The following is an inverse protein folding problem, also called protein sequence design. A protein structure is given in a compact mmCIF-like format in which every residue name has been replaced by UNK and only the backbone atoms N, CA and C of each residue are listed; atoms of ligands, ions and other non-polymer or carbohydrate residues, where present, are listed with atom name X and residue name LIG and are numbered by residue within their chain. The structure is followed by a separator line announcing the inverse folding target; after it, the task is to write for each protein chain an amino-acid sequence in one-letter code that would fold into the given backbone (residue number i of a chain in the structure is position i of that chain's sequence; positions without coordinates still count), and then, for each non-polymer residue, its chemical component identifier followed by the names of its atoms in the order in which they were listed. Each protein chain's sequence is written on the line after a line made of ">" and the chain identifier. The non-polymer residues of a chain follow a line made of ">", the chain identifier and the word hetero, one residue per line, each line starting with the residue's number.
data_IF_754556063291
#
_entry.id   IF_754556063291
#
_cell.length_a   1.000
_cell.length_b   1.000
_cell.length_c   1.000
_cell.angle_alpha   90.00
_cell.angle_beta   90.00
_cell.angle_gamma   90.00
#
_symmetry.space_group_name_H-M   'P 1'
#
loop_
_entity.id
_entity.type
_entity.pdbx_description
1 polymer ?
#
# COMPACT_ATOMS: atom_id res chain seq x y z
N UNK A 1 19.17 -9.30 -11.56
CA UNK A 1 19.99 -8.18 -10.58
C UNK A 1 18.85 -6.96 -10.12
N UNK A 2 18.32 -7.03 -11.41
CA UNK A 2 17.58 -5.32 -11.70
C UNK A 2 16.27 -5.90 -10.47
N UNK A 3 15.78 -6.78 -10.66
CA UNK A 3 14.16 -6.88 -9.89
C UNK A 3 14.30 -6.80 -8.27
N UNK A 4 15.69 -7.37 -7.92
CA UNK A 4 15.87 -7.17 -6.22
C UNK A 4 16.45 -5.56 -6.19
N UNK A 5 17.13 -5.15 -7.06
CA UNK A 5 17.75 -3.83 -7.08
C UNK A 5 16.52 -3.02 -6.64
N UNK A 6 15.10 -3.16 -7.26
CA UNK A 6 14.25 -2.47 -7.15
C UNK A 6 13.41 -2.41 -6.13
N UNK A 7 12.93 -4.07 -5.35
CA UNK A 7 12.87 -4.61 -3.94
C UNK A 7 13.74 -3.98 -3.27
N UNK A 8 14.80 -3.96 -3.02
CA UNK A 8 15.86 -3.25 -2.10
C UNK A 8 15.36 -2.15 -1.87
N UNK A 9 15.24 -1.05 -3.27
CA UNK A 9 14.82 0.17 -3.04
C UNK A 9 13.67 0.64 -2.96
N UNK A 10 12.74 -0.40 -2.80
CA UNK A 10 11.37 -0.17 -2.06
C UNK A 10 11.20 -0.32 -1.00
N UNK A 11 11.78 -1.24 -0.41
CA UNK A 11 11.95 -1.58 0.99
C UNK A 11 12.44 -0.62 1.75
N UNK A 12 13.73 -0.21 1.16
CA UNK A 12 14.38 1.26 1.66
C UNK A 12 13.25 2.81 1.95
N UNK A 13 12.69 2.82 0.94
CA UNK A 13 11.41 3.53 0.95
C UNK A 13 10.35 3.78 2.15
N UNK A 14 9.66 2.46 1.97
CA UNK A 14 9.25 1.89 3.50
C UNK A 14 9.73 2.57 4.86
N UNK A 15 10.54 1.66 4.48
CA UNK A 15 11.49 2.01 5.91
C UNK A 15 12.07 3.89 6.18
N UNK A 16 11.97 4.59 5.19
CA UNK A 16 12.07 5.69 5.11
C UNK A 16 10.36 6.88 5.66
N UNK A 17 9.62 6.08 5.38
CA UNK A 17 8.20 6.26 5.76
C UNK A 17 7.90 5.72 6.84
N UNK A 18 9.16 5.39 8.07
CA UNK A 18 8.79 4.82 9.25
C UNK A 18 8.08 3.45 8.79
N UNK A 19 7.82 2.93 8.11
CA UNK A 19 7.47 1.09 8.61
C UNK A 19 8.29 0.39 8.69
N UNK A 20 7.94 -0.84 10.10
CA UNK A 20 8.64 -1.36 10.88
C UNK A 20 8.58 -2.77 10.49
N UNK A 21 9.14 -3.25 11.23
CA UNK A 21 8.95 -5.15 11.30
C UNK A 21 7.45 -5.09 11.91
N UNK A 22 6.69 -5.81 11.72
CA UNK A 22 5.02 -5.90 12.11
C UNK A 22 4.42 -5.15 11.17
N UNK A 23 4.71 -3.79 11.30
CA UNK A 23 3.62 -2.68 10.34
C UNK A 23 3.05 -4.06 9.35
N UNK A 24 1.31 -3.17 9.34
CA UNK A 24 0.63 -3.50 8.15
C UNK A 24 0.54 -2.73 7.08
N UNK A 25 0.19 -2.92 5.85
CA UNK A 25 1.00 -2.05 4.97
C UNK A 25 0.16 -2.50 3.68
N UNK A 26 -0.94 -2.09 3.56
CA UNK A 26 -2.15 -2.75 2.39
C UNK A 26 -2.11 -2.31 1.29
N UNK A 27 -1.78 -2.85 0.26
CA UNK A 27 -1.92 -3.03 -1.03
C UNK A 27 -3.15 -3.28 -2.26
N UNK A 28 -3.30 -2.36 -2.96
CA UNK A 28 -4.55 -1.96 -3.59
C UNK A 28 -4.06 -1.16 -5.09
N UNK A 29 -3.74 -2.46 -5.77
CA UNK A 29 -3.08 -2.36 -7.23
C UNK A 29 -3.57 -3.14 -8.34
N UNK A 30 -2.99 -3.08 -9.82
CA UNK A 30 -3.70 -3.63 -10.82
C UNK A 30 -2.63 -4.59 -10.87
N UNK A 31 -2.20 -5.56 -11.53
CA UNK A 31 -1.04 -6.50 -12.42
C UNK A 31 0.00 -5.70 -12.48
N UNK A 32 0.49 -5.09 -11.70
CA UNK A 32 1.98 -4.23 -12.43
C UNK A 32 3.02 -4.35 -11.54
N UNK A 33 4.39 -4.22 -11.74
CA UNK A 33 5.64 -4.71 -11.25
C UNK A 33 5.82 -3.94 -10.04
N UNK A 34 4.91 -2.80 -9.67
CA UNK A 34 5.34 -2.23 -8.30
C UNK A 34 4.42 -2.85 -7.26
N UNK A 35 3.46 -3.96 -7.58
CA UNK A 35 3.03 -4.54 -6.67
C UNK A 35 3.76 -5.36 -5.83
N UNK A 36 4.89 -6.24 -7.20
CA UNK A 36 6.00 -7.25 -7.03
C UNK A 36 6.79 -6.43 -6.25
N UNK A 37 7.66 -5.03 -6.30
CA UNK A 37 8.33 -4.38 -5.80
C UNK A 37 8.14 -3.86 -4.31
N UNK A 38 6.57 -3.56 -4.27
CA UNK A 38 5.87 -3.51 -2.59
C UNK A 38 5.72 -4.67 -1.88
N UNK A 39 5.42 -5.69 -2.75
CA UNK A 39 5.13 -7.02 -1.51
C UNK A 39 6.58 -7.46 -1.11
N UNK A 40 7.68 -8.05 -1.93
CA UNK A 40 8.75 -8.29 -1.40
C UNK A 40 9.76 -7.03 -0.93
N UNK A 41 9.14 -5.99 -0.82
CA UNK A 41 10.29 -4.90 -0.64
C UNK A 41 9.52 -4.87 1.40
N UNK A 42 8.28 -4.74 1.73
CA UNK A 42 7.67 -5.24 3.02
C UNK A 42 8.52 -6.30 3.41
N UNK A 43 7.84 -7.66 3.00
CA UNK A 43 8.84 -8.74 3.11
C UNK A 43 9.95 -8.69 3.57
N UNK A 44 10.94 -8.20 2.54
CA UNK A 44 12.56 -7.53 3.22
C UNK A 44 12.39 -6.97 4.79
N UNK A 45 11.71 -6.16 5.13
CA UNK A 45 11.81 -5.28 6.16
C UNK A 45 11.11 -5.84 7.46
N UNK A 46 10.25 -7.03 7.12
CA UNK A 46 9.93 -7.95 8.14
C UNK A 46 8.50 -7.25 8.29
N UNK A 47 7.88 -6.31 7.84
CA UNK A 47 6.32 -5.79 7.90
C UNK A 47 5.51 -7.00 7.05
N UNK A 48 4.32 -6.20 7.03
CA UNK A 48 3.25 -7.23 6.78
C UNK A 48 2.41 -7.09 5.79
N UNK A 49 2.26 -7.43 4.52
CA UNK A 49 1.47 -7.05 3.45
C UNK A 49 -0.09 -7.06 3.17
N UNK A 50 -0.99 -6.26 3.33
CA UNK A 50 -2.55 -6.55 3.69
C UNK A 50 -2.73 -6.55 2.27
N UNK A 51 -3.63 -7.47 1.05
CA UNK A 51 -4.11 -7.76 0.05
C UNK A 51 -5.02 -6.91 -0.53
N UNK A 52 -5.37 -5.98 -0.17
CA UNK A 52 -6.88 -5.81 -1.52
C UNK A 52 -7.49 -6.28 -3.14
N UNK A 53 -7.92 -6.40 -3.32
CA UNK A 53 -7.96 -6.71 -4.51
C UNK A 53 -8.92 -5.68 -5.42
N UNK A 54 -8.25 -5.44 -7.12
CA UNK A 54 -8.67 -4.89 -7.44
C UNK A 54 -9.85 -4.05 -7.37
N UNK A 55 -10.43 -5.70 -7.55
CA UNK A 55 -11.95 -5.53 -8.14
C UNK A 55 -13.17 -5.68 -6.96
N UNK A 56 -12.57 -4.77 -5.86
CA UNK A 56 -13.52 -4.91 -4.41
C UNK A 56 -13.87 -3.47 -4.45
N UNK A 57 -14.78 -3.56 -3.80
CA UNK A 57 -15.83 -2.70 -3.39
C UNK A 57 -15.83 -1.29 -2.73
N UNK A 58 -15.75 -0.20 -2.17
CA UNK A 58 -15.56 0.55 -1.80
C UNK A 58 -15.53 0.35 -0.04
N UNK A 59 -16.70 -0.32 0.12
CA UNK A 59 -17.36 -0.94 1.46
C UNK A 59 -16.32 -2.39 2.00
N UNK A 60 -16.34 -3.03 1.22
CA UNK A 60 -14.73 -4.27 1.77
C UNK A 60 -14.07 -3.40 1.66
N UNK A 61 -13.56 -2.86 1.13
CA UNK A 61 -11.82 -1.90 1.12
C UNK A 61 -11.99 -1.19 2.41
N UNK A 62 -12.95 -0.62 3.02
CA UNK A 62 -12.92 -0.19 4.40
C UNK A 62 -12.67 -0.70 5.43
N UNK A 63 -13.68 -2.19 5.20
CA UNK A 63 -13.91 -2.97 6.09
C UNK A 63 -12.19 -4.03 6.49
N UNK A 64 -11.22 -4.20 5.11
CA UNK A 64 -10.11 -5.02 5.30
C UNK A 64 -9.47 -3.39 6.00
N UNK A 65 -9.41 -2.30 5.70
CA UNK A 65 -8.54 -1.54 6.33
C UNK A 65 -8.64 -1.02 7.56
N UNK A 66 -10.09 -1.17 7.85
CA UNK A 66 -10.13 -1.24 9.59
C UNK A 66 -9.93 -2.30 10.40
N UNK A 67 -10.01 -3.73 10.10
CA UNK A 67 -10.05 -4.88 10.21
C UNK A 67 -8.32 -5.50 10.23
N UNK A 68 -7.99 -4.71 9.06
CA UNK A 68 -6.31 -5.20 9.19
C UNK A 68 -5.36 -4.45 10.02
N UNK A 69 -5.98 -3.00 10.66
CA UNK A 69 -5.19 -1.90 11.19
C UNK A 69 -4.19 -1.48 10.01
N UNK A 70 -4.39 -1.75 8.66
CA UNK A 70 -3.37 -0.92 8.03
C UNK A 70 -2.55 0.15 8.37
N UNK A 71 -1.57 0.52 8.49
CA UNK A 71 -0.81 1.96 8.67
C UNK A 71 -0.58 2.70 7.50
N UNK A 72 -0.48 2.53 6.19
CA UNK A 72 -0.21 2.78 4.77
C UNK A 72 -1.11 2.03 3.89
N UNK A 73 -1.46 2.66 3.04
CA UNK A 73 -1.83 2.11 1.62
C UNK A 73 -1.41 2.41 0.64
N UNK A 74 -1.00 1.52 -0.21
CA UNK A 74 0.05 1.80 -1.50
C UNK A 74 -1.26 1.54 -2.69
N UNK A 75 -1.61 2.34 -3.53
CA UNK A 75 -2.30 2.04 -4.95
C UNK A 75 -2.39 3.28 -5.99
N UNK A 76 -2.92 3.00 -7.13
CA UNK A 76 -3.04 3.25 -8.60
C UNK A 76 -3.54 4.66 -8.27
N UNK A 77 -2.82 6.07 -8.65
CA UNK A 77 -4.23 7.04 -8.90
C UNK A 77 -5.81 7.31 -9.53
N UNK A 78 -6.08 6.25 -10.41
CA UNK A 78 -7.41 5.93 -10.53
C UNK A 78 -8.64 5.30 -9.35
N UNK A 79 -7.72 4.67 -8.46
CA UNK A 79 -8.54 4.19 -6.92
C UNK A 79 -8.37 5.47 -5.62
N UNK A 80 -7.32 6.55 -5.60
CA UNK A 80 -7.54 7.52 -4.95
C UNK A 80 -9.03 7.81 -4.52
N UNK A 81 -9.97 8.29 -5.48
CA UNK A 81 -10.89 8.88 -5.12
C UNK A 81 -12.09 8.50 -3.84
N UNK A 82 -11.39 6.74 -4.30
CA UNK A 82 -12.13 6.13 -3.66
C UNK A 82 -11.41 5.78 -1.77
N UNK A 83 -10.18 5.84 -1.68
CA UNK A 83 -9.58 6.03 -0.69
C UNK A 83 -9.83 7.12 0.06
N UNK A 84 -9.92 7.75 -0.71
CA UNK A 84 -10.26 10.05 -0.15
C UNK A 84 -11.62 10.04 0.55
N UNK A 85 -12.85 9.31 -0.15
CA UNK A 85 -13.68 9.04 0.70
C UNK A 85 -13.95 8.54 2.44
N UNK A 86 -13.10 6.63 2.10
CA UNK A 86 -12.91 5.95 3.14
C UNK A 86 -12.33 7.01 4.40
N UNK A 87 -11.02 7.56 3.64
CA UNK A 87 -10.95 8.20 4.99
C UNK A 87 -11.27 9.38 5.68
N UNK A 88 -12.40 10.24 5.25
CA UNK A 88 -13.56 11.12 5.79
C UNK A 88 -14.76 10.19 6.30
N UNK A 89 -14.94 9.04 5.60
CA UNK A 89 -16.50 8.35 5.98
C UNK A 89 -16.28 7.37 7.42
N UNK A 90 -14.60 6.95 7.10
CA UNK A 90 -14.59 5.61 7.99
C UNK A 90 -13.11 5.90 8.88
N UNK A 91 -13.39 5.14 10.06
CA UNK A 91 -11.96 5.00 11.46
C UNK A 91 -11.17 4.41 11.20
N UNK A 92 -9.99 4.93 9.64
CA UNK A 92 -9.03 3.93 9.25
C UNK A 92 -7.94 4.09 10.41
N UNK A 93 -6.33 3.68 10.30
CA UNK A 93 -5.30 3.76 10.84
C UNK A 93 -4.31 4.41 9.82
N UNK A 94 -4.58 4.55 8.77
CA UNK A 94 -4.34 5.01 7.47
C UNK A 94 -3.16 6.30 7.94
N UNK A 95 -1.80 6.47 7.83
CA UNK A 95 -1.16 7.54 7.97
C UNK A 95 -0.81 8.53 6.43
N UNK A 96 -0.24 7.30 5.90
CA UNK A 96 -0.06 7.99 4.36
C UNK A 96 -1.10 6.96 3.15
N UNK A 97 -1.14 7.41 1.99
CA UNK A 97 -1.50 6.86 0.82
C UNK A 97 -0.43 7.55 0.33
N UNK A 98 0.00 5.91 -0.49
CA UNK A 98 1.59 6.09 -1.54
C UNK A 98 0.69 6.06 -2.99
N UNK A 99 0.91 6.58 -3.91
CA UNK A 99 0.45 6.76 -4.90
C UNK A 99 1.44 5.97 -6.09
N UNK A 100 1.38 5.07 -7.03
CA UNK A 100 2.68 4.17 -8.08
C UNK A 100 2.52 5.57 -9.19
N UNK A 101 1.53 5.92 -9.83
CA UNK A 101 1.10 6.17 -10.53
C UNK A 101 0.90 8.06 -10.76
N UNK A 102 1.19 8.53 -10.02
CA UNK A 102 1.72 9.85 -10.50
C UNK A 102 2.86 10.26 -11.24
N UNK A 103 2.28 10.13 -12.01
CA UNK A 103 3.86 11.45 -13.44
C UNK A 103 4.31 12.49 -12.38
N UNK A 104 5.28 12.36 -11.66
CA UNK A 104 6.36 13.61 -10.92
C UNK A 104 6.12 14.52 -12.14
N UNK A 105 5.45 15.80 -11.94
CA UNK A 105 5.91 17.01 -12.82
C UNK A 105 7.00 16.63 -13.44
#
# INVERSE_FOLDING_TARGET
>A
LELNQEINRTANLFYTLGIRKGDKVALHLDNCPEFIFCWFGLAKIGAIMVPINARLLREESAWILQNSQACLLVTSAQFYPMYQQIQQEDATQLRHICLTDVALP
#
